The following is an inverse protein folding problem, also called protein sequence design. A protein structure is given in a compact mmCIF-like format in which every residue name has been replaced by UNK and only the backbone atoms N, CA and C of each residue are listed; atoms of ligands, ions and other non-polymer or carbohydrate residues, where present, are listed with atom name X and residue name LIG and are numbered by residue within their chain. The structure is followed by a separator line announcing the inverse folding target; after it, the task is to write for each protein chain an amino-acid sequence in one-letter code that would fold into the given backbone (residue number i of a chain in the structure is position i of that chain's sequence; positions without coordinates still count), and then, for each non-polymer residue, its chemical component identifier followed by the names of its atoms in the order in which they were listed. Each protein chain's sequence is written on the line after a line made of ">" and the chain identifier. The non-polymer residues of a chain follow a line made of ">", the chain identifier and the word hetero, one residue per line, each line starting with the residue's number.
data_IF_052142271840
#
_entry.id   IF_052142271840
#
_cell.length_a   1.000
_cell.length_b   1.000
_cell.length_c   1.000
_cell.angle_alpha   90.00
_cell.angle_beta   90.00
_cell.angle_gamma   90.00
#
_symmetry.space_group_name_H-M   'P 1'
#
loop_
_entity.id
_entity.type
_entity.pdbx_description
1 polymer ?
#
# COMPACT_ATOMS: atom_id res chain seq x y z
N UNK A 1 -5.92 -7.69 -26.61
CA UNK A 1 -6.46 -6.51 -26.37
C UNK A 1 -5.56 -5.27 -26.13
N UNK A 2 -6.24 -4.02 -26.69
CA UNK A 2 -5.18 -2.82 -26.87
C UNK A 2 -6.14 -1.95 -25.26
N UNK A 3 -4.95 -2.03 -24.30
CA UNK A 3 -5.56 -1.36 -22.83
C UNK A 3 -4.45 -0.69 -22.26
N UNK A 4 -5.34 0.76 -21.95
CA UNK A 4 -5.01 1.66 -21.72
C UNK A 4 -5.01 1.64 -19.86
N UNK A 5 -3.72 1.85 -19.07
CA UNK A 5 -3.86 1.55 -17.64
C UNK A 5 -3.94 3.17 -17.18
N UNK A 6 -4.71 3.51 -16.29
CA UNK A 6 -4.69 4.98 -16.09
C UNK A 6 -3.90 5.36 -14.67
N UNK A 7 -3.07 6.31 -14.46
CA UNK A 7 -2.20 6.84 -12.93
C UNK A 7 -2.38 8.23 -13.33
N UNK A 8 -2.86 8.88 -11.93
CA UNK A 8 -2.39 10.14 -11.77
C UNK A 8 -1.28 10.12 -11.36
N UNK A 9 -0.34 11.03 -11.73
CA UNK A 9 1.01 11.18 -11.15
C UNK A 9 1.17 12.08 -10.56
N UNK A 10 1.74 12.34 -8.88
CA UNK A 10 2.45 13.51 -8.22
C UNK A 10 3.82 13.24 -8.19
N UNK A 11 4.09 14.22 -8.97
CA UNK A 11 5.38 14.57 -9.64
C UNK A 11 6.61 14.29 -8.61
N UNK A 12 7.69 13.58 -9.19
CA UNK A 12 9.02 13.24 -8.31
C UNK A 12 8.83 12.20 -7.14
N UNK A 13 7.06 11.65 -7.12
CA UNK A 13 6.97 10.49 -6.15
C UNK A 13 6.65 9.65 -7.24
N UNK A 14 7.48 8.41 -6.20
CA UNK A 14 6.91 7.17 -6.50
C UNK A 14 7.46 6.01 -5.25
N UNK A 15 5.89 5.37 -5.32
CA UNK A 15 5.58 4.56 -4.10
C UNK A 15 4.45 3.60 -4.85
N UNK A 16 4.04 2.48 -3.80
CA UNK A 16 3.40 0.93 -4.46
C UNK A 16 2.63 1.04 -5.05
N UNK A 17 1.80 2.50 -5.25
CA UNK A 17 0.61 2.39 -6.52
C UNK A 17 1.68 2.86 -8.09
N UNK A 18 2.35 3.45 -7.54
CA UNK A 18 3.07 3.65 -9.02
C UNK A 18 3.81 2.21 -9.54
N UNK A 19 4.61 2.04 -8.80
CA UNK A 19 4.87 0.09 -9.04
C UNK A 19 3.90 -0.69 -9.52
N UNK A 20 3.13 -0.57 -8.85
CA UNK A 20 1.93 -1.78 -9.34
C UNK A 20 1.40 -1.57 -10.10
N UNK A 21 1.20 -0.32 -11.01
CA UNK A 21 0.85 0.53 -12.36
C UNK A 21 1.73 0.03 -13.28
N UNK A 22 3.43 0.12 -13.22
CA UNK A 22 4.60 -0.09 -13.86
C UNK A 22 4.38 -1.58 -14.42
N UNK A 23 4.43 -2.50 -13.25
CA UNK A 23 4.51 -3.99 -13.15
C UNK A 23 2.96 -4.28 -14.00
N UNK A 24 1.44 -3.73 -14.07
CA UNK A 24 0.73 -4.13 -14.40
C UNK A 24 0.82 -3.70 -15.69
N UNK A 25 1.61 -3.07 -16.15
CA UNK A 25 1.68 -2.74 -17.64
C UNK A 25 2.24 -3.79 -18.62
N UNK A 26 3.65 -3.74 -18.07
CA UNK A 26 5.02 -5.02 -18.05
C UNK A 26 4.08 -6.32 -18.09
N UNK A 27 3.53 -6.98 -17.17
CA UNK A 27 2.85 -8.12 -17.36
C UNK A 27 1.56 -8.30 -18.29
N UNK A 28 0.76 -6.73 -18.54
CA UNK A 28 -0.17 -7.40 -19.75
C UNK A 28 0.67 -7.57 -21.20
N UNK A 29 2.00 -6.54 -20.95
CA UNK A 29 2.73 -6.95 -22.62
C UNK A 29 3.24 -7.97 -22.69
N UNK A 30 3.90 -8.69 -21.37
CA UNK A 30 4.36 -10.15 -21.52
C UNK A 30 3.18 -11.12 -21.86
N UNK A 31 1.98 -11.23 -21.61
CA UNK A 31 0.87 -11.65 -21.79
C UNK A 31 0.12 -11.18 -23.42
N UNK A 32 1.37 -10.35 -24.00
CA UNK A 32 0.72 -10.40 -25.84
C UNK A 32 -0.71 -9.47 -25.85
N UNK A 33 -0.92 -8.29 -24.96
CA UNK A 33 -1.36 -7.32 -24.90
C UNK A 33 -1.09 -6.52 -25.38
N UNK A 34 -1.17 -5.35 -26.52
CA UNK A 34 -1.02 -4.09 -26.99
C UNK A 34 -1.81 -3.08 -25.40
N UNK A 35 -0.51 -3.00 -24.31
CA UNK A 35 -0.64 -2.03 -23.07
C UNK A 35 0.33 -1.50 -22.86
N UNK A 36 -0.56 0.39 -22.33
CA UNK A 36 0.41 1.18 -22.08
C UNK A 36 -0.38 2.02 -20.87
N UNK A 37 0.73 2.88 -21.08
CA UNK A 37 0.44 3.96 -19.29
C UNK A 37 0.17 5.19 -19.71
N UNK A 38 -1.44 5.72 -19.35
CA UNK A 38 -1.94 7.04 -19.99
C UNK A 38 -1.48 7.78 -18.49
N UNK A 39 -0.09 8.68 -17.82
CA UNK A 39 -0.47 9.43 -17.09
C UNK A 39 -0.68 10.83 -16.70
N UNK A 40 -1.16 11.18 -15.95
CA UNK A 40 -1.88 12.89 -15.89
C UNK A 40 -1.01 13.18 -14.54
N UNK A 41 -0.54 14.61 -14.83
CA UNK A 41 0.08 15.18 -13.36
C UNK A 41 -1.07 15.44 -12.52
N UNK A 42 -0.91 14.77 -11.04
CA UNK A 42 -2.23 15.54 -10.33
C UNK A 42 -1.08 15.99 -8.89
N UNK A 43 -1.86 16.89 -8.46
CA UNK A 43 -1.61 17.90 -7.39
C UNK A 43 -3.09 17.80 -6.33
N UNK A 44 -2.20 17.20 -5.15
CA UNK A 44 -3.58 16.99 -4.35
C UNK A 44 -4.51 18.42 -3.27
N UNK A 45 -3.25 19.39 -3.52
CA UNK A 45 -3.33 20.49 -2.39
C UNK A 45 -3.01 21.72 -3.38
N UNK A 46 -3.32 23.26 -3.72
CA UNK A 46 -4.44 23.21 -2.40
C UNK A 46 -5.98 22.39 -2.69
N UNK A 47 -6.55 22.07 -1.76
CA UNK A 47 -8.25 21.41 -1.87
C UNK A 47 -9.09 21.81 -2.98
N UNK A 48 -8.96 22.97 -2.86
CA UNK A 48 -9.83 23.93 -4.23
C UNK A 48 -9.61 23.35 -5.75
N UNK A 49 -8.49 22.81 -5.88
CA UNK A 49 -8.16 22.55 -7.34
C UNK A 49 -8.55 21.00 -7.40
N UNK A 50 -8.54 20.56 -6.34
CA UNK A 50 -8.63 18.93 -6.69
C UNK A 50 -9.78 18.42 -7.95
N UNK A 51 -11.15 18.98 -7.77
CA UNK A 51 -12.25 19.09 -8.71
C UNK A 51 -11.56 19.11 -9.85
N UNK A 52 -11.04 20.73 -10.02
CA UNK A 52 -10.51 21.24 -11.64
C UNK A 52 -9.52 19.47 -12.26
N UNK A 53 -8.41 18.95 -11.36
CA UNK A 53 -7.83 17.48 -11.65
C UNK A 53 -8.80 16.83 -12.28
N UNK A 54 -9.80 16.44 -11.20
CA UNK A 54 -10.50 14.99 -11.89
C UNK A 54 -11.69 15.66 -13.28
N UNK A 55 -11.76 16.72 -13.08
CA UNK A 55 -12.30 17.08 -14.48
C UNK A 55 -11.62 16.93 -15.62
N UNK A 56 -9.90 17.30 -15.32
CA UNK A 56 -8.77 16.90 -16.27
C UNK A 56 -9.10 15.26 -16.84
N UNK A 57 -9.30 14.30 -16.51
CA UNK A 57 -9.36 12.92 -16.88
C UNK A 57 -10.81 12.42 -17.36
N UNK A 58 -12.21 13.62 -17.00
CA UNK A 58 -13.25 13.62 -17.50
C UNK A 58 -13.39 13.79 -18.99
N UNK A 59 -12.13 14.43 -19.62
CA UNK A 59 -12.04 15.18 -20.90
C UNK A 59 -11.45 14.58 -22.15
N UNK A 60 -10.73 13.49 -21.17
CA UNK A 60 -9.49 12.24 -22.07
C UNK A 60 -10.80 11.56 -22.65
N UNK A 61 -10.67 11.78 -24.38
CA UNK A 61 -11.29 10.89 -24.95
C UNK A 61 -9.71 9.47 -25.29
N UNK A 62 -10.57 8.54 -24.59
CA UNK A 62 -9.32 7.21 -24.90
C UNK A 62 -10.04 6.31 -25.49
N UNK A 63 -10.70 6.58 -26.45
CA UNK A 63 -12.31 5.24 -26.99
C UNK A 63 -11.22 4.65 -28.26
N UNK A 64 -10.18 5.89 -28.96
CA UNK A 64 -9.20 5.55 -29.87
C UNK A 64 -7.94 6.16 -30.03
N UNK A 65 -6.91 5.38 -29.97
CA UNK A 65 -5.91 6.25 -30.84
C UNK A 65 -4.89 5.96 -32.29
N UNK A 66 -4.90 6.45 -33.22
CA UNK A 66 -4.56 6.72 -34.11
C UNK A 66 -5.66 5.56 -35.10
N UNK A 67 -6.51 6.15 -35.07
CA UNK A 67 -7.94 5.36 -35.43
C UNK A 67 -7.66 3.82 -35.09
N UNK A 68 -7.14 3.20 -34.34
CA UNK A 68 -7.47 2.29 -33.77
C UNK A 68 -8.39 2.14 -32.44
N UNK A 69 -9.26 1.29 -32.54
CA UNK A 69 -9.91 1.37 -30.61
C UNK A 69 -8.75 0.92 -29.99
N UNK A 70 -9.52 1.65 -28.78
CA UNK A 70 -9.02 0.97 -27.21
C UNK A 70 -10.01 0.36 -26.37
N UNK A 71 -9.44 -0.93 -26.27
CA UNK A 71 -10.47 -2.12 -25.99
C UNK A 71 -10.87 -2.22 -24.66
N UNK A 72 -9.66 -1.68 -23.69
CA UNK A 72 -10.59 -1.64 -21.91
C UNK A 72 -9.32 -0.73 -21.64
N UNK A 73 -10.53 0.25 -20.59
CA UNK A 73 -9.18 1.24 -19.81
C UNK A 73 -9.18 0.76 -17.92
N UNK A 74 -7.89 0.88 -17.57
CA UNK A 74 -7.52 0.53 -16.11
C UNK A 74 -7.45 1.26 -15.00
N UNK A 75 -8.50 1.92 -14.44
CA UNK A 75 -8.11 2.84 -13.88
C UNK A 75 -7.92 3.06 -12.12
N UNK A 76 -7.13 3.22 -11.85
CA UNK A 76 -6.48 2.56 -10.49
C UNK A 76 -6.75 3.20 -8.98
N UNK A 77 -6.63 4.92 -9.12
CA UNK A 77 -7.34 5.90 -7.90
C UNK A 77 -7.82 7.06 -8.64
N UNK A 78 -8.29 8.05 -7.42
CA UNK A 78 -8.80 8.92 -7.83
C UNK A 78 -7.59 9.87 -8.11
N UNK A 79 -7.42 10.62 -9.52
CA UNK A 79 -8.86 10.90 -9.87
C UNK A 79 -8.42 9.99 -11.59
N UNK A 80 -7.97 8.91 -11.73
CA UNK A 80 -8.28 8.62 -13.09
C UNK A 80 -9.48 7.49 -13.66
N UNK A 81 -10.42 7.14 -12.53
CA UNK A 81 -11.51 6.63 -12.53
C UNK A 81 -12.52 7.64 -13.20
N UNK A 82 -11.93 9.11 -12.40
CA UNK A 82 -13.02 9.62 -13.85
C UNK A 82 -13.59 10.27 -14.81
N UNK A 83 -12.39 9.17 -15.55
CA UNK A 83 -12.14 8.96 -17.25
C UNK A 83 -13.78 8.08 -18.08
N UNK A 84 -14.29 8.65 -18.93
CA UNK A 84 -15.29 7.74 -19.45
C UNK A 84 -14.66 7.17 -20.70
N UNK A 85 -15.52 5.99 -20.60
CA UNK A 85 -15.18 4.60 -21.52
C UNK A 85 -16.31 3.66 -21.83
N UNK A 86 -16.05 2.98 -22.85
CA UNK A 86 -17.38 2.22 -22.97
C UNK A 86 -16.78 0.79 -21.93
N UNK A 87 -15.72 1.05 -22.00
CA UNK A 87 -15.10 -0.88 -21.33
C UNK A 87 -14.21 -0.02 -20.00
N UNK A 88 -15.03 0.24 -19.03
CA UNK A 88 -13.53 1.03 -18.16
C UNK A 88 -13.63 -0.01 -16.51
N UNK A 89 -12.74 -0.31 -16.47
CA UNK A 89 -12.87 -1.40 -15.29
C UNK A 89 -11.87 -0.63 -14.44
N UNK A 90 -12.27 -0.80 -12.92
CA UNK A 90 -11.67 -0.06 -11.71
C UNK A 90 -10.63 -0.90 -11.22
N UNK A 91 -9.62 -1.05 -10.80
CA UNK A 91 -9.42 -1.48 -9.68
C UNK A 91 -8.14 -0.91 -8.78
N UNK A 92 -9.13 -0.35 -7.58
CA UNK A 92 -9.09 0.56 -7.05
C UNK A 92 -8.51 0.33 -5.94
N UNK A 93 -7.36 0.84 -5.96
CA UNK A 93 -6.27 1.85 -4.73
C UNK A 93 -6.47 2.18 -3.58
N UNK A 94 -7.23 3.24 -3.74
CA UNK A 94 -7.80 4.06 -3.25
C UNK A 94 -8.82 5.24 -3.79
N UNK A 95 -9.56 5.48 -2.95
CA UNK A 95 -10.81 7.39 -3.36
C UNK A 95 -9.40 8.26 -2.72
N UNK A 96 -9.53 9.32 -2.90
CA UNK A 96 -9.64 10.63 -2.29
C UNK A 96 -9.18 10.74 -0.74
N UNK A 97 -8.48 9.78 -0.12
CA UNK A 97 -8.57 9.95 1.19
C UNK A 97 -9.02 10.62 2.17
N UNK A 98 -8.25 12.13 1.59
CA UNK A 98 -8.63 13.70 2.01
C UNK A 98 -10.53 13.66 2.42
N UNK A 99 -11.07 13.03 1.29
CA UNK A 99 -12.12 13.56 1.69
C UNK A 99 -13.37 12.31 2.18
N UNK A 100 -12.34 11.30 3.04
CA UNK A 100 -13.20 10.33 3.40
C UNK A 100 -12.48 9.84 5.43
N UNK A 101 -11.44 8.82 5.13
CA UNK A 101 -11.16 8.39 6.63
C UNK A 101 -9.88 9.14 6.85
N UNK A 102 -9.23 10.16 5.82
CA UNK A 102 -8.37 11.25 6.70
C UNK A 102 -9.42 12.39 7.14
N UNK A 103 -10.17 12.53 7.27
CA UNK A 103 -11.45 13.95 7.06
C UNK A 103 -10.97 13.78 8.71
N UNK A 104 -10.65 15.27 9.15
CA UNK A 104 -10.86 15.44 10.83
C UNK A 104 -9.76 15.06 11.69
N UNK A 105 -8.62 14.09 10.82
CA UNK A 105 -7.07 13.92 11.65
C UNK A 105 -6.42 14.68 11.40
N UNK A 106 -5.17 14.09 11.96
CA UNK A 106 -4.04 15.05 11.84
C UNK A 106 -3.15 14.38 10.79
N UNK A 107 -3.64 13.91 9.83
CA UNK A 107 -3.32 13.56 8.59
C UNK A 107 -4.23 14.48 7.71
N UNK A 108 -5.25 14.91 7.90
CA UNK A 108 -6.58 15.53 6.81
C UNK A 108 -6.05 16.66 6.41
N UNK A 109 -5.76 17.33 5.62
CA UNK A 109 -5.82 18.71 4.37
C UNK A 109 -6.97 19.28 4.62
N UNK A 110 -8.29 18.86 5.13
CA UNK A 110 -9.54 19.95 5.11
C UNK A 110 -9.60 20.52 6.73
N UNK A 111 -9.69 21.78 6.75
CA UNK A 111 -10.05 22.42 8.26
C UNK A 111 -11.11 22.43 8.72
N UNK A 112 -12.34 22.00 8.02
CA UNK A 112 -13.48 21.93 8.32
C UNK A 112 -14.40 23.00 8.05
N UNK A 113 -14.06 24.45 7.20
CA UNK A 113 -14.86 25.70 6.67
C UNK A 113 -15.93 25.25 5.93
N UNK A 114 -17.30 25.43 5.90
CA UNK A 114 -18.16 25.53 4.53
C UNK A 114 -18.00 25.16 3.81
N UNK A 115 -16.52 25.60 2.50
CA UNK A 115 -16.34 25.64 1.14
C UNK A 115 -14.97 23.87 1.40
N UNK A 116 -14.81 23.76 2.19
CA UNK A 116 -14.11 22.29 2.26
C UNK A 116 -14.98 21.48 2.76
N UNK A 117 -16.06 21.36 3.37
CA UNK A 117 -17.55 20.39 3.28
C UNK A 117 -18.17 20.30 2.15
N UNK A 118 -18.14 21.32 1.59
CA UNK A 118 -19.22 21.68 0.28
C UNK A 118 -18.07 21.00 -0.57
N UNK A 119 -16.66 21.17 -0.86
CA UNK A 119 -15.85 20.37 -2.05
C UNK A 119 -15.84 19.15 -1.78
N UNK A 120 -15.65 18.98 -0.26
CA UNK A 120 -15.51 17.32 0.03
C UNK A 120 -16.86 16.30 -0.44
N UNK A 121 -18.04 16.98 -0.45
CA UNK A 121 -19.34 16.31 -0.89
C UNK A 121 -19.31 16.81 -1.84
N UNK A 122 -18.78 17.26 -2.75
CA UNK A 122 -18.52 17.05 -4.42
C UNK A 122 -17.73 16.00 -4.94
N UNK A 123 -16.38 16.07 -4.15
CA UNK A 123 -15.75 14.79 -4.33
C UNK A 123 -16.24 12.99 -3.93
N UNK A 124 -16.30 13.63 -3.21
CA UNK A 124 -17.97 11.56 -2.93
C UNK A 124 -18.85 11.70 -3.45
N UNK A 125 -19.67 12.69 -4.16
CA UNK A 125 -20.89 12.67 -5.59
C UNK A 125 -19.98 12.20 -6.40
N UNK A 126 -18.95 12.98 -7.04
CA UNK A 126 -18.47 12.77 -8.14
C UNK A 126 -17.79 10.97 -7.75
N UNK A 127 -17.08 11.00 -6.97
CA UNK A 127 -16.69 9.14 -6.96
C UNK A 127 -17.66 8.43 -6.96
N UNK A 128 -18.96 8.91 -6.68
CA UNK A 128 -20.36 8.05 -6.31
C UNK A 128 -20.52 7.39 -7.92
N UNK A 129 -20.71 8.32 -8.62
CA UNK A 129 -21.11 8.71 -10.20
C UNK A 129 -19.94 7.73 -10.65
N UNK A 130 -18.69 8.40 -10.73
CA UNK A 130 -17.55 7.85 -11.74
C UNK A 130 -17.28 6.51 -11.55
N UNK A 131 -17.83 5.82 -10.30
CA UNK A 131 -17.19 4.29 -9.87
C UNK A 131 -17.98 4.01 -10.07
N UNK A 132 -19.70 4.06 -10.39
CA UNK A 132 -20.30 3.43 -10.88
C UNK A 132 -20.89 3.02 -12.05
N UNK A 133 -20.09 3.98 -12.96
CA UNK A 133 -19.91 4.13 -14.58
C UNK A 133 -19.05 2.82 -14.63
N UNK A 134 -18.16 2.18 -14.01
CA UNK A 134 -17.33 1.07 -14.11
C UNK A 134 -17.62 -0.51 -14.65
N UNK A 135 -17.60 -1.02 -15.62
CA UNK A 135 -17.98 -2.02 -15.69
C UNK A 135 -17.75 -3.56 -15.38
N UNK A 136 -16.79 -3.10 -14.30
CA UNK A 136 -16.16 -3.80 -13.50
C UNK A 136 -15.44 -3.47 -12.19
N UNK A 137 -15.34 -3.71 -11.05
CA UNK A 137 -15.17 -2.80 -9.75
C UNK A 137 -14.68 -3.59 -9.18
N UNK A 138 -12.88 -3.43 -8.73
CA UNK A 138 -11.98 -4.19 -8.32
C UNK A 138 -11.27 -3.51 -6.79
N UNK A 139 -11.21 -3.84 -5.69
CA UNK A 139 -10.44 -2.90 -4.98
C UNK A 139 -8.91 -4.27 -4.23
N UNK A 140 -8.20 -3.42 -3.80
CA UNK A 140 -6.86 -3.74 -3.42
C UNK A 140 -6.84 -4.85 -2.45
N UNK A 141 -7.77 -4.34 -1.17
CA UNK A 141 -7.81 -5.07 -0.35
C UNK A 141 -9.50 -5.17 0.35
N UNK A 142 -10.02 -5.88 1.19
CA UNK A 142 -11.39 -5.74 1.74
C UNK A 142 -11.64 -4.07 2.68
N UNK A 143 -10.41 -3.91 3.12
CA UNK A 143 -10.42 -2.63 3.62
C UNK A 143 -10.88 -1.09 2.87
N UNK A 144 -10.52 -1.50 1.42
CA UNK A 144 -10.18 -0.70 0.21
C UNK A 144 -12.14 -0.86 -0.13
N UNK A 145 -12.24 -2.39 -0.64
CA UNK A 145 -13.82 -2.44 -0.73
C UNK A 145 -14.58 -2.02 0.54
N UNK A 146 -14.61 -1.85 1.60
CA UNK A 146 -15.37 -1.92 2.80
C UNK A 146 -15.34 -0.25 2.86
N UNK A 147 -14.45 0.57 2.69
CA UNK A 147 -14.41 1.69 2.58
C UNK A 147 -15.51 2.21 1.60
N UNK A 148 -15.16 1.62 0.53
CA UNK A 148 -15.95 1.79 -1.03
C UNK A 148 -17.31 1.63 -0.62
N UNK A 149 -17.52 0.32 0.00
CA UNK A 149 -19.18 0.63 0.12
C UNK A 149 -19.78 1.72 1.10
N UNK A 150 -18.97 1.45 2.18
CA UNK A 150 -19.63 2.52 3.60
C UNK A 150 -19.82 3.63 2.90
N UNK A 151 -18.75 4.16 1.85
CA UNK A 151 -19.15 5.98 1.52
C UNK A 151 -19.95 5.89 0.30
N UNK A 152 -19.89 4.47 -0.68
CA UNK A 152 -21.03 5.22 -1.99
C UNK A 152 -22.02 4.42 -1.90
N UNK A 153 -22.27 3.14 -1.51
CA UNK A 153 -23.04 2.29 -1.35
C UNK A 153 -22.44 1.09 -2.86
N UNK A 154 -21.16 1.20 -3.28
CA UNK A 154 -20.80 0.67 -4.53
C UNK A 154 -20.08 -1.02 -4.01
N UNK A 155 -20.40 -2.06 -4.50
CA UNK A 155 -19.53 -3.14 -4.17
C UNK A 155 -18.25 -3.46 -4.98
N UNK A 156 -17.29 -3.73 -4.56
CA UNK A 156 -16.11 -3.79 -5.38
C UNK A 156 -15.82 -5.23 -4.57
N UNK A 157 -15.30 -6.52 -6.21
CA UNK A 157 -14.68 -7.89 -5.74
C UNK A 157 -13.36 -7.47 -5.05
N UNK A 158 -12.69 -7.86 -4.32
CA UNK A 158 -11.42 -8.06 -3.58
C UNK A 158 -10.48 -8.95 -4.57
N UNK A 159 -9.45 -7.47 -5.19
CA UNK A 159 -8.86 -8.41 -6.11
C UNK A 159 -7.15 -8.09 -5.48
N UNK A 160 -6.43 -8.92 -4.76
CA UNK A 160 -5.13 -8.09 -4.35
C UNK A 160 -4.21 -8.16 -5.31
N UNK A 161 -3.14 -7.05 -5.39
CA UNK A 161 -2.20 -7.39 -6.35
C UNK A 161 -0.82 -7.96 -6.49
N UNK A 162 -0.02 -8.80 -6.99
CA UNK A 162 1.45 -9.36 -6.68
C UNK A 162 2.42 -8.21 -6.02
N UNK A 163 3.10 -8.41 -5.29
CA UNK A 163 4.25 -7.69 -4.72
C UNK A 163 5.45 -7.25 -5.51
N UNK A 164 6.11 -6.53 -5.57
CA UNK A 164 7.03 -6.60 -6.53
C UNK A 164 7.57 -7.53 -6.46
N UNK A 165 8.57 -7.96 -7.87
CA UNK A 165 9.27 -9.09 -8.38
C UNK A 165 10.71 -8.86 -7.83
N UNK A 166 10.98 -9.32 -6.26
CA UNK A 166 12.50 -8.97 -5.56
C UNK A 166 13.12 -10.60 -5.60
N UNK A 167 14.38 -10.79 -5.60
CA UNK A 167 15.08 -12.36 -5.35
C UNK A 167 14.60 -12.86 -4.05
N UNK A 168 13.15 -12.75 -3.53
CA UNK A 168 12.98 -13.38 -2.04
C UNK A 168 13.19 -14.47 -2.13
N UNK A 169 14.01 -14.44 -0.50
CA UNK A 169 14.10 -16.27 -0.01
C UNK A 169 14.35 -16.30 1.55
N UNK A 170 14.18 -17.31 2.16
CA UNK A 170 14.25 -17.40 3.58
C UNK A 170 15.59 -17.99 3.45
N UNK A 171 16.59 -17.22 4.91
CA UNK A 171 17.29 -17.97 5.81
C UNK A 171 17.33 -17.50 7.02
N UNK A 172 18.65 -18.36 7.92
CA UNK A 172 18.58 -18.21 9.28
C UNK A 172 18.81 -16.94 9.99
N UNK A 173 17.78 -16.69 10.78
CA UNK A 173 17.35 -15.25 11.34
C UNK A 173 18.90 -14.67 12.21
N UNK A 174 18.73 -13.44 11.40
CA UNK A 174 19.76 -12.51 12.57
C UNK A 174 19.33 -11.89 13.78
N UNK A 175 18.41 -11.99 13.87
CA UNK A 175 17.48 -11.40 15.41
C UNK A 175 16.87 -10.17 15.35
N UNK A 176 17.02 -9.38 14.20
CA UNK A 176 16.75 -7.98 13.87
C UNK A 176 15.26 -8.22 14.03
N UNK A 177 14.39 -7.01 13.97
CA UNK A 177 13.20 -6.33 13.05
C UNK A 177 13.52 -5.63 11.93
N UNK A 178 12.99 -5.84 11.01
CA UNK A 178 12.92 -5.37 9.63
C UNK A 178 11.68 -4.42 9.57
N UNK A 179 12.07 -2.51 9.05
CA UNK A 179 11.21 -2.27 8.74
C UNK A 179 11.55 -1.38 7.05
N UNK A 180 10.66 -2.03 6.28
CA UNK A 180 11.03 -1.85 4.89
C UNK A 180 10.22 -0.33 4.38
N UNK A 181 9.35 0.22 5.06
CA UNK A 181 8.33 0.94 4.79
C UNK A 181 8.58 2.58 4.44
N UNK A 182 8.19 3.36 3.44
CA UNK A 182 8.58 4.83 3.00
C UNK A 182 8.72 5.40 4.55
N UNK A 183 9.62 6.12 4.92
CA UNK A 183 9.36 6.83 6.61
C UNK A 183 8.52 8.35 6.25
N UNK A 184 7.35 7.74 6.44
CA UNK A 184 6.23 8.67 7.06
C UNK A 184 5.19 8.86 8.29
N UNK A 185 4.78 9.74 8.75
CA UNK A 185 4.36 9.30 9.81
C UNK A 185 2.71 8.34 9.97
N UNK A 186 2.37 8.04 8.63
CA UNK A 186 1.88 6.61 8.66
C UNK A 186 1.75 5.74 8.91
N UNK A 187 3.20 5.57 8.66
CA UNK A 187 3.94 4.31 8.84
C UNK A 187 4.44 3.97 10.59
N UNK A 188 4.26 4.90 11.09
CA UNK A 188 4.55 5.01 12.98
C UNK A 188 6.10 3.94 13.19
N UNK A 189 6.78 4.75 12.25
CA UNK A 189 8.47 3.52 12.84
C UNK A 189 8.85 4.05 13.91
N UNK A 190 8.40 5.79 14.80
CA UNK A 190 8.48 6.02 15.83
C UNK A 190 7.96 5.23 16.65
N UNK A 191 6.38 4.64 16.65
CA UNK A 191 6.68 3.40 17.89
C UNK A 191 7.43 2.28 17.78
N UNK A 192 7.73 1.73 16.94
CA UNK A 192 9.03 0.75 17.09
C UNK A 192 10.21 1.25 17.37
N UNK A 193 10.25 2.69 17.00
CA UNK A 193 11.83 3.34 18.17
C UNK A 193 11.66 3.59 19.48
N UNK A 194 10.25 3.57 19.95
CA UNK A 194 9.57 3.35 21.49
C UNK A 194 9.72 1.95 21.63
N UNK A 195 9.48 0.98 21.15
CA UNK A 195 9.56 -0.55 21.71
C UNK A 195 10.91 -0.66 21.63
N UNK A 196 11.67 -0.18 20.62
CA UNK A 196 13.31 -0.53 20.87
C UNK A 196 14.24 0.09 22.25
N UNK A 197 13.07 1.66 22.88
CA UNK A 197 13.95 2.17 24.11
C UNK A 197 13.36 1.73 24.85
N UNK A 198 12.35 0.26 25.20
CA UNK A 198 11.72 -0.27 25.99
C UNK A 198 12.18 -1.86 26.20
N UNK A 199 12.93 -2.44 25.01
CA UNK A 199 13.01 -3.65 25.33
C UNK A 199 14.88 -3.44 24.79
N UNK A 200 15.42 -3.79 25.99
CA UNK A 200 16.91 -3.30 25.76
C UNK A 200 17.63 -4.47 24.77
N UNK A 201 17.31 -5.60 24.18
CA UNK A 201 17.50 -6.74 23.34
C UNK A 201 16.81 -6.41 22.02
N UNK A 202 16.23 -5.83 21.75
CA UNK A 202 15.47 -5.80 20.37
C UNK A 202 16.45 -4.28 19.56
N UNK A 203 16.82 -5.63 18.21
CA UNK A 203 17.68 -4.68 17.24
C UNK A 203 16.08 -4.71 16.54
N UNK A 204 16.52 -3.34 15.39
CA UNK A 204 15.86 -3.19 14.08
C UNK A 204 16.96 -2.25 13.15
N UNK A 205 16.63 -2.84 11.69
CA UNK A 205 16.75 -2.26 10.48
C UNK A 205 15.98 -1.51 9.83
N UNK A 206 15.91 -0.47 9.46
CA UNK A 206 15.26 0.87 8.66
C UNK A 206 15.49 0.69 7.45
N UNK A 207 14.96 -0.15 6.28
CA UNK A 207 15.70 -0.46 5.11
C UNK A 207 14.32 0.58 4.31
N UNK A 208 14.37 1.83 4.69
CA UNK A 208 13.92 2.68 3.47
C UNK A 208 14.25 4.32 3.58
N UNK A 209 13.74 5.25 2.93
CA UNK A 209 13.96 6.93 2.78
C UNK A 209 12.19 7.52 2.92
N UNK A 210 12.04 8.49 3.38
CA UNK A 210 10.99 9.62 3.19
C UNK A 210 11.54 10.56 4.37
N UNK A 211 10.21 11.28 4.07
CA UNK A 211 10.43 12.80 4.73
C UNK A 211 10.32 13.15 6.28
N UNK A 212 9.90 11.86 7.14
CA UNK A 212 9.94 11.14 8.41
C UNK A 212 11.38 11.19 8.73
N UNK A 213 12.20 11.03 7.64
CA UNK A 213 13.73 10.47 8.13
C UNK A 213 14.26 10.82 9.25
N UNK A 214 14.79 12.26 8.87
CA UNK A 214 15.81 13.09 9.90
C UNK A 214 14.75 13.17 11.63
N UNK A 215 13.08 13.61 11.54
CA UNK A 215 13.03 13.10 12.79
C UNK A 215 13.20 12.20 13.84
N UNK A 216 12.86 10.86 12.54
CA UNK A 216 13.12 9.15 13.16
C UNK A 216 14.38 8.89 13.63
N UNK A 217 15.61 9.48 13.29
CA UNK A 217 17.13 9.65 13.29
C UNK A 217 17.48 10.13 14.68
N UNK A 218 16.42 11.52 14.57
CA UNK A 218 16.91 12.69 15.93
C UNK A 218 16.12 11.87 17.29
N UNK A 219 14.61 11.21 16.77
CA UNK A 219 13.90 10.16 17.93
C UNK A 219 15.52 8.95 18.45
N UNK A 220 16.02 8.50 17.56
CA UNK A 220 16.60 7.63 17.81
C UNK A 220 18.24 7.92 18.64
N UNK A 221 18.69 8.90 18.10
CA UNK A 221 19.85 9.39 18.87
C UNK A 221 19.18 9.80 20.31
N UNK A 222 18.21 10.83 20.77
CA UNK A 222 17.66 11.09 21.63
C UNK A 222 17.79 10.21 22.55
N UNK A 223 17.12 9.09 22.26
CA UNK A 223 16.73 7.76 23.04
C UNK A 223 17.66 6.56 23.33
N UNK A 224 19.72 7.15 22.63
CA UNK A 224 20.80 6.54 23.04
C UNK A 224 20.19 4.71 22.41
N UNK A 225 19.67 5.19 21.28
CA UNK A 225 19.32 3.51 20.13
C UNK A 225 20.74 3.27 18.80
N UNK A 226 21.87 3.97 19.43
CA UNK A 226 23.02 4.01 18.15
C UNK A 226 23.23 2.48 18.56
N UNK A 227 24.12 1.50 17.65
CA UNK A 227 24.53 0.51 17.60
C UNK A 227 23.45 -0.58 17.85
N UNK A 228 21.94 -0.43 17.94
CA UNK A 228 20.85 -0.95 18.06
C UNK A 228 20.02 -0.54 16.77
N UNK A 229 19.67 0.35 16.41
CA UNK A 229 18.79 0.86 15.01
C UNK A 229 19.42 1.21 14.18
N UNK A 230 19.63 0.74 12.60
CA UNK A 230 20.25 1.08 11.81
C UNK A 230 19.62 1.70 10.90
N UNK A 231 19.94 2.54 10.15
CA UNK A 231 18.71 3.30 8.93
C UNK A 231 20.10 3.56 7.55
N UNK A 232 19.55 2.40 7.53
CA UNK A 232 20.38 1.75 5.63
C UNK A 232 19.52 2.83 4.79
N UNK A 233 18.61 3.55 4.55
CA UNK A 233 18.08 4.17 3.41
C UNK A 233 17.26 3.59 2.52
N UNK A 234 17.75 4.03 1.25
CA UNK A 234 17.22 3.25 0.00
C UNK A 234 18.39 2.38 0.05
N UNK A 235 17.93 0.92 -0.08
CA UNK A 235 18.58 -0.17 -0.50
C UNK A 235 18.51 -0.81 -2.07
N UNK A 236 19.21 -1.35 -2.50
CA UNK A 236 18.54 -2.29 -3.83
C UNK A 236 17.99 -3.81 -3.89
N UNK A 237 17.49 -4.06 -4.66
CA UNK A 237 16.75 -4.84 -4.60
C UNK A 237 17.29 -6.56 -3.87
N UNK A 238 18.75 -6.71 -4.42
CA UNK A 238 19.19 -8.02 -3.91
C UNK A 238 19.49 -7.60 -2.09
N UNK A 239 19.79 -6.33 -2.04
CA UNK A 239 20.12 -5.87 -0.44
C UNK A 239 18.68 -5.92 0.44
N UNK A 240 17.51 -5.41 -0.11
CA UNK A 240 16.41 -5.88 0.34
C UNK A 240 15.55 -7.00 0.58
N UNK A 241 15.89 -8.19 -0.25
CA UNK A 241 15.37 -9.37 -0.73
C UNK A 241 16.39 -10.17 0.49
N UNK A 242 17.78 -9.84 0.68
CA UNK A 242 18.60 -9.80 1.79
C UNK A 242 18.06 -9.82 3.46
N UNK A 243 18.04 -8.57 3.36
CA UNK A 243 17.30 -7.61 4.57
C UNK A 243 16.32 -8.86 5.62
N UNK A 244 15.11 -8.76 3.91
CA UNK A 244 13.76 -9.88 4.74
C UNK A 244 14.32 -10.96 4.71
N UNK A 245 14.84 -11.85 4.24
CA UNK A 245 15.39 -13.24 4.40
C UNK A 245 16.12 -13.26 5.25
N UNK A 246 16.74 -12.31 6.31
CA UNK A 246 17.70 -12.41 7.38
C UNK A 246 16.90 -11.93 8.98
N UNK A 247 15.44 -10.62 8.86
CA UNK A 247 15.11 -10.83 10.02
C UNK A 247 14.64 -11.83 10.25
N UNK A 248 14.29 -11.39 11.74
CA UNK A 248 13.54 -12.41 13.21
C UNK A 248 12.07 -12.13 12.65
N UNK A 249 11.28 -10.95 12.59
CA UNK A 249 10.44 -10.43 11.62
C UNK A 249 10.46 -9.23 10.92
N UNK A 250 8.98 -9.15 10.57
CA UNK A 250 8.54 -7.55 9.98
C UNK A 250 7.94 -6.48 10.55
N UNK A 251 8.37 -5.58 10.80
CA UNK A 251 7.47 -4.73 11.30
C UNK A 251 6.69 -4.01 10.53
N UNK A 252 5.15 -3.50 10.33
CA UNK A 252 4.40 -3.52 9.87
C UNK A 252 3.01 -2.92 10.16
N UNK A 253 3.08 -1.83 10.55
CA UNK A 253 2.31 -1.03 11.64
C UNK A 253 1.42 -0.17 11.25
N UNK A 254 1.09 0.46 9.48
CA UNK A 254 1.04 2.00 9.63
C UNK A 254 -0.50 1.96 10.21
N UNK A 255 -1.02 3.46 10.29
CA UNK A 255 -2.71 3.71 10.17
C UNK A 255 -3.68 3.43 9.21
N UNK A 256 -4.23 2.71 9.01
CA UNK A 256 -5.30 2.47 7.95
C UNK A 256 -5.00 2.18 7.08
N UNK A 257 -4.21 1.32 6.61
CA UNK A 257 -3.80 1.47 5.00
C UNK A 257 -4.46 0.62 4.49
N UNK A 258 -4.05 1.09 2.84
CA UNK A 258 -4.75 0.66 2.02
C UNK A 258 -4.85 -1.03 1.75
N UNK A 259 -3.56 -1.41 1.35
CA UNK A 259 -3.52 -2.90 1.12
C UNK A 259 -2.27 -3.02 1.78
N UNK A 260 -0.95 -2.47 1.74
CA UNK A 260 0.63 -2.59 2.49
C UNK A 260 1.06 -4.06 1.48
N UNK A 261 1.78 -3.90 0.87
CA UNK A 261 2.74 -4.42 0.09
C UNK A 261 3.90 -5.32 0.53
N UNK A 262 4.29 -4.56 2.37
CA UNK A 262 5.26 -5.29 3.61
C UNK A 262 4.69 -6.40 4.06
N UNK A 263 3.46 -6.94 4.32
CA UNK A 263 3.56 -8.06 4.41
C UNK A 263 3.71 -9.39 3.42
N UNK A 264 3.41 -8.95 2.13
CA UNK A 264 3.60 -10.21 1.46
C UNK A 264 5.14 -10.19 0.82
N UNK A 265 5.75 -9.11 1.03
CA UNK A 265 7.50 -9.24 0.74
C UNK A 265 8.01 -10.38 2.07
N UNK A 266 7.40 -10.06 3.28
CA UNK A 266 7.50 -10.37 4.58
C UNK A 266 7.26 -12.19 4.00
N UNK A 267 6.12 -12.55 3.44
CA UNK A 267 5.78 -13.95 3.58
C UNK A 267 6.60 -14.97 2.78
N UNK A 268 6.77 -13.42 0.97
CA UNK A 268 7.43 -14.65 0.20
C UNK A 268 8.76 -15.04 1.07
N UNK A 269 9.34 -14.36 1.54
CA UNK A 269 10.89 -14.59 2.50
C UNK A 269 10.76 -15.32 3.36
N UNK A 270 8.99 -15.98 3.66
CA UNK A 270 9.00 -16.86 4.89
C UNK A 270 8.85 -16.04 6.24
N UNK A 271 8.85 -14.90 6.58
CA UNK A 271 9.36 -14.32 7.77
C UNK A 271 7.69 -13.93 8.02
N UNK A 272 7.51 -13.83 9.50
CA UNK A 272 6.24 -13.23 9.96
C UNK A 272 6.09 -11.66 10.46
N UNK A 273 5.18 -11.22 10.57
CA UNK A 273 5.06 -9.81 10.70
C UNK A 273 4.05 -9.70 11.82
N UNK A 274 4.58 -8.23 12.06
CA UNK A 274 4.25 -7.83 13.36
C UNK A 274 3.04 -6.55 13.42
N UNK A 275 2.17 -6.57 13.58
CA UNK A 275 1.20 -5.35 12.61
C UNK A 275 0.34 -4.86 14.03
N UNK A 276 -0.81 -3.61 13.86
CA UNK A 276 -1.64 -3.20 14.91
C UNK A 276 -2.88 -3.93 14.53
N UNK A 277 -3.83 -3.61 15.28
CA UNK A 277 -5.26 -3.74 14.96
C UNK A 277 -6.21 -2.51 14.65
N UNK A 278 -5.36 -1.75 14.48
CA UNK A 278 -5.93 -0.39 13.46
C UNK A 278 -5.34 -0.34 12.23
N UNK A 279 -4.33 -1.75 11.28
CA UNK A 279 -3.64 -1.14 10.58
C UNK A 279 -4.09 -1.49 9.24
N UNK A 280 -5.32 -1.60 8.73
CA UNK A 280 -6.27 -1.81 7.71
C UNK A 280 -5.84 -2.76 7.17
N UNK A 281 -5.34 -2.58 5.63
CA UNK A 281 -5.50 -3.41 4.66
C UNK A 281 -4.20 -4.83 5.31
N UNK A 282 -3.53 -4.42 6.07
CA UNK A 282 -2.39 -5.77 6.38
C UNK A 282 -3.41 -6.22 7.10
N UNK A 283 -4.32 -6.45 8.10
CA UNK A 283 -5.28 -7.29 8.18
C UNK A 283 -6.14 -8.37 7.71
N UNK A 284 -5.95 -7.88 6.42
CA UNK A 284 -6.86 -8.84 5.57
C UNK A 284 -5.41 -10.07 5.18
N UNK A 285 -4.26 -10.11 5.74
CA UNK A 285 -3.42 -11.36 5.43
C UNK A 285 -2.88 -11.11 7.07
N UNK A 286 -2.45 -10.58 7.40
CA UNK A 286 -1.67 -10.99 8.67
C UNK A 286 -2.85 -10.83 10.11
N UNK A 287 -3.22 -12.52 10.22
CA UNK A 287 -3.66 -13.37 11.27
C UNK A 287 -3.25 -13.26 12.67
N UNK A 288 -3.71 -13.12 13.47
CA UNK A 288 -2.81 -13.36 15.09
C UNK A 288 -2.93 -14.71 15.35
N UNK A 289 -1.58 -14.91 15.26
CA UNK A 289 -0.95 -16.20 15.86
C UNK A 289 -0.90 -17.42 15.01
N UNK A 290 -1.34 -16.71 13.52
CA UNK A 290 -1.44 -17.37 12.36
C UNK A 290 -0.57 -17.38 11.46
N UNK A 291 -0.11 -16.17 10.78
CA UNK A 291 0.75 -15.61 10.12
C UNK A 291 1.52 -14.60 10.25
N UNK A 292 1.20 -13.89 11.94
CA UNK A 292 2.27 -13.07 12.65
C UNK A 292 1.52 -12.60 13.82
N UNK A 293 1.83 -11.63 14.57
CA UNK A 293 1.08 -11.21 16.05
C UNK A 293 0.18 -9.76 15.43
N UNK A 294 -1.03 -9.53 15.54
CA UNK A 294 -1.48 -8.31 15.57
C UNK A 294 -1.67 -8.00 17.13
N UNK A 295 -1.26 -6.68 17.67
CA UNK A 295 -1.02 -6.06 18.44
C UNK A 295 -1.67 -4.81 18.76
N UNK A 296 -1.92 -4.08 19.75
CA UNK A 296 -2.29 -2.77 19.89
C UNK A 296 -1.38 -2.35 19.63
N UNK A 297 -1.37 -0.70 18.81
CA UNK A 297 -0.57 0.14 18.49
C UNK A 297 0.08 1.18 19.63
N UNK A 298 0.38 0.07 20.56
CA UNK A 298 1.33 0.38 21.49
C UNK A 298 2.94 -0.01 21.68
N UNK A 299 3.72 0.62 22.45
CA UNK A 299 5.66 0.20 22.03
C UNK A 299 5.54 -1.12 22.85
N UNK A 300 5.27 -1.17 24.29
CA UNK A 300 5.35 -2.61 25.15
C UNK A 300 4.87 -3.36 24.16
N UNK A 301 3.62 -3.50 23.72
CA UNK A 301 3.20 -4.61 23.04
C UNK A 301 3.87 -5.16 21.81
N UNK A 302 4.38 -4.20 20.82
CA UNK A 302 5.00 -3.93 19.96
C UNK A 302 6.66 -4.99 20.03
N UNK A 303 7.42 -4.20 21.37
CA UNK A 303 8.84 -4.60 21.36
C UNK A 303 8.23 -6.47 22.81
N UNK A 304 7.42 -6.47 22.59
CA UNK A 304 6.52 -7.66 23.77
C UNK A 304 6.34 -8.86 22.34
N UNK A 305 6.12 -8.28 21.22
CA UNK A 305 5.71 -9.39 20.30
C UNK A 305 7.27 -9.54 19.55
N UNK A 306 7.68 -8.26 19.30
CA UNK A 306 9.13 -8.62 18.75
C UNK A 306 10.51 -9.82 19.56
N UNK A 307 10.03 -9.59 20.91
CA UNK A 307 10.48 -10.71 21.82
C UNK A 307 10.30 -12.03 22.19
N UNK A 308 8.90 -11.88 22.10
CA UNK A 308 8.16 -13.34 21.55
C UNK A 308 8.66 -13.84 19.93
N UNK A 309 8.72 -13.74 19.21
CA UNK A 309 9.01 -14.06 18.09
C UNK A 309 10.30 -14.58 17.54
N UNK A 310 11.17 -14.01 18.54
CA UNK A 310 12.83 -14.10 18.72
C UNK A 310 13.04 -14.60 19.59
N UNK A 311 11.87 -15.56 20.63
CA UNK A 311 12.42 -16.13 21.42
C UNK A 311 11.78 -17.51 21.14
N UNK A 312 10.55 -17.38 20.33
CA UNK A 312 10.04 -18.77 19.38
C UNK A 312 9.94 -19.02 18.05
N UNK A 313 11.45 -19.42 17.80
CA UNK A 313 11.64 -19.43 16.39
C UNK A 313 10.71 -20.15 15.71
N UNK A 314 10.63 -21.62 16.02
CA UNK A 314 10.09 -22.58 15.22
C UNK A 314 8.43 -21.78 15.04
N UNK A 315 7.49 -21.55 16.06
CA UNK A 315 6.45 -20.58 15.66
C UNK A 315 6.52 -19.60 15.23
N UNK A 316 7.49 -18.80 14.86
CA UNK A 316 7.69 -17.53 14.13
C UNK A 316 7.98 -17.70 12.39
N UNK A 317 8.79 -19.21 12.78
CA UNK A 317 8.76 -19.94 11.30
C UNK A 317 7.59 -20.08 10.99
N UNK A 318 6.92 -21.47 11.59
CA UNK A 318 5.62 -21.87 11.17
C UNK A 318 4.61 -20.39 10.57
N UNK A 319 4.62 -19.39 11.31
CA UNK A 319 3.73 -17.85 10.52
C UNK A 319 4.33 -17.33 9.38
N UNK A 320 5.75 -17.37 9.41
CA UNK A 320 6.36 -17.01 7.97
C UNK A 320 5.55 -18.19 7.14
N UNK A 321 5.68 -19.10 7.22
CA UNK A 321 5.26 -20.45 6.12
C UNK A 321 3.69 -20.19 6.21
N UNK A 322 3.30 -20.04 6.75
CA UNK A 322 1.57 -19.93 6.48
C UNK A 322 0.97 -19.31 6.05
N UNK A 323 1.86 -17.63 6.27
CA UNK A 323 2.20 -16.30 5.53
C UNK A 323 2.38 -16.69 4.21
N UNK A 324 3.78 -16.98 3.56
CA UNK A 324 3.96 -17.51 2.56
C UNK A 324 3.17 -18.34 1.58
N UNK A 325 2.63 -19.34 2.26
CA UNK A 325 1.17 -20.57 1.61
C UNK A 325 0.28 -18.69 0.78
N UNK A 326 -0.52 -18.24 1.88
CA UNK A 326 -1.13 -17.10 1.19
C UNK A 326 -0.24 -15.82 0.33
N UNK A 327 0.72 -15.57 0.11
CA UNK A 327 1.21 -15.02 -0.77
C UNK A 327 1.44 -15.45 -2.10
N UNK A 328 2.03 -16.76 -2.17
CA UNK A 328 2.34 -17.24 -3.17
C UNK A 328 0.70 -17.66 -4.08
N UNK A 329 0.05 -17.29 -3.69
CA UNK A 329 -1.55 -17.52 -4.33
C UNK A 329 -1.87 -16.20 -5.28
N UNK A 330 -1.17 -15.61 -4.20
CA UNK A 330 -1.08 -13.71 -5.30
C UNK A 330 -0.47 -13.50 -6.36
N UNK A 331 -0.44 -14.00 -7.48
CA UNK A 331 0.12 -13.94 -9.08
C UNK A 331 -0.73 -13.11 -9.90
N UNK A 332 0.26 -12.75 -10.76
CA UNK A 332 -0.08 -11.86 -11.98
C UNK A 332 -1.14 -12.41 -12.98
N UNK A 333 -0.98 -14.11 -13.12
CA UNK A 333 -1.59 -14.87 -13.64
C UNK A 333 -3.46 -14.54 -13.20
N UNK A 334 -3.33 -14.84 -12.08
CA UNK A 334 -4.84 -15.11 -11.26
C UNK A 334 -5.46 -13.64 -11.47
N UNK A 335 -4.44 -12.79 -11.34
CA UNK A 335 -5.44 -10.74 -11.34
C UNK A 335 -5.38 -10.48 -12.54
N UNK A 336 -4.86 -10.76 -13.66
CA UNK A 336 -5.26 -10.52 -15.01
C UNK A 336 -6.43 -11.39 -15.42
N UNK A 337 -6.13 -12.91 -15.43
CA UNK A 337 -7.35 -13.59 -15.98
C UNK A 337 -8.37 -13.40 -15.08
N UNK A 338 -8.60 -12.53 -13.87
CA UNK A 338 -10.08 -11.80 -12.75
C UNK A 338 -10.10 -10.79 -13.17
N UNK A 339 -9.32 -9.93 -13.47
CA UNK A 339 -9.27 -8.25 -14.13
C UNK A 339 -9.95 -8.09 -16.06
N UNK A 340 -9.64 -9.78 -16.13
CA UNK A 340 -10.43 -9.07 -17.73
C UNK A 340 -11.32 -10.81 -17.82
N UNK A 341 -12.11 -11.32 -16.99
CA UNK A 341 -12.73 -12.28 -17.02
C UNK A 341 -13.99 -11.41 -17.42
#
# INVERSE_FOLDING_TARGET
>A
MRIAVLRPQVPFARGGAEIFTDELVTELRARGHEADLVSVPFKWYPGARVLTQAFLWRMLDLEESDGRPIDVVVATKFPSYVVRHREKRVWLVHQFRQAYELDGTELGQFGGSPEERALRRQVQELDRRALGEATRLFATSANVAGRLERSTGLVAEVLPHPPQALPYRSSPSQGFVLSASRLDRAKRIDLLLEAATREPALEVVIASDGPDRERLEEIARARRLDGRVRFEGRVDAEQLAQLYGTCSSVYYAPVDEDFGMGPFEAFLSGKPVITTTDAGGPLDVVSDRETGLVVRPDAAEIGGAATWLREHEEEAAAFGMAGKALADEVTWDRAIARLFS
#
